data_IF_281410800315
#
_entry.id   IF_281410800315
#
_cell.length_a   1.000
_cell.length_b   1.000
_cell.length_c   1.000
_cell.angle_alpha   90.00
_cell.angle_beta   90.00
_cell.angle_gamma   90.00
#
_symmetry.space_group_name_H-M   'P 1'
#
loop_
_entity.id
_entity.type
_entity.pdbx_description
1 polymer ?
#
# COMPACT_ATOMS: atom_id res chain seq x y z
N UNK A 1 27.12 -2.73 20.08
CA UNK A 1 26.48 -0.99 19.61
C UNK A 1 25.46 -1.39 19.17
N UNK A 2 24.94 -2.24 18.42
CA UNK A 2 23.54 -2.34 17.97
C UNK A 2 22.47 -2.46 18.86
N UNK A 3 22.70 -3.42 20.23
CA UNK A 3 21.78 -3.96 21.03
C UNK A 3 21.25 -2.10 21.56
N UNK A 4 21.93 -1.81 22.56
CA UNK A 4 21.73 -0.78 23.13
C UNK A 4 20.86 0.32 22.69
N UNK A 5 21.44 0.58 21.03
CA UNK A 5 20.42 1.35 20.11
C UNK A 5 19.30 0.80 19.97
N UNK A 6 18.56 -0.38 19.63
CA UNK A 6 18.10 -1.20 19.12
C UNK A 6 16.47 -0.82 20.84
N UNK A 7 16.96 -0.90 21.69
CA UNK A 7 16.23 -0.59 23.04
C UNK A 7 16.19 0.89 23.21
N UNK A 8 16.93 1.66 23.01
CA UNK A 8 17.02 3.17 23.11
C UNK A 8 16.16 3.79 21.84
N UNK A 9 16.44 3.29 21.02
CA UNK A 9 15.79 4.22 19.64
C UNK A 9 14.26 3.51 18.79
N UNK A 10 14.27 2.11 19.86
CA UNK A 10 12.88 1.31 19.48
C UNK A 10 12.68 0.66 18.07
N UNK A 11 13.64 1.09 16.98
CA UNK A 11 14.18 0.85 15.69
C UNK A 11 15.13 1.15 15.22
N UNK A 12 15.98 0.20 14.44
CA UNK A 12 16.98 0.16 13.74
C UNK A 12 17.26 -0.08 12.24
N UNK A 13 18.29 0.40 11.31
CA UNK A 13 18.26 -0.05 9.73
C UNK A 13 19.71 -0.88 10.01
N UNK A 14 20.16 -1.94 9.88
CA UNK A 14 20.86 -2.86 9.76
C UNK A 14 21.35 -4.17 9.10
N UNK A 15 22.21 -4.72 8.67
CA UNK A 15 22.08 -5.77 7.35
C UNK A 15 21.57 -6.88 7.62
N UNK A 16 21.08 -8.05 7.64
CA UNK A 16 20.23 -8.79 7.45
C UNK A 16 20.63 -9.32 8.87
N UNK A 17 21.93 -10.36 8.72
CA UNK A 17 22.52 -10.96 10.00
C UNK A 17 22.95 -10.39 11.20
N UNK A 18 23.05 -9.19 11.24
CA UNK A 18 23.18 -8.50 12.59
C UNK A 18 21.67 -7.71 12.92
N UNK A 19 20.89 -7.73 12.07
CA UNK A 19 19.55 -7.68 12.95
C UNK A 19 19.03 -9.06 13.35
N UNK A 20 19.36 -9.91 12.71
CA UNK A 20 18.55 -11.56 13.66
C UNK A 20 19.21 -11.86 15.12
N UNK A 21 20.63 -11.59 14.84
CA UNK A 21 21.22 -11.58 16.10
C UNK A 21 21.29 -10.56 17.26
N UNK A 22 20.75 -9.31 16.91
CA UNK A 22 19.98 -8.27 17.62
C UNK A 22 19.05 -8.39 18.26
N UNK A 23 17.93 -9.44 17.29
CA UNK A 23 16.70 -9.49 17.70
C UNK A 23 16.68 -10.76 18.79
N UNK A 24 17.65 -11.41 18.35
CA UNK A 24 17.64 -12.69 19.58
C UNK A 24 18.04 -12.17 21.38
N UNK A 25 19.05 -11.32 21.09
CA UNK A 25 19.60 -11.12 22.03
C UNK A 25 18.51 -9.92 22.55
N UNK A 26 17.88 -8.92 21.74
CA UNK A 26 17.28 -8.02 22.25
C UNK A 26 15.87 -9.06 22.91
N UNK A 27 15.19 -10.04 22.25
CA UNK A 27 13.93 -10.57 23.24
C UNK A 27 14.68 -11.20 24.51
N UNK A 28 16.11 -12.09 24.72
CA UNK A 28 16.55 -12.07 26.09
C UNK A 28 16.44 -11.04 27.43
N UNK A 29 16.80 -10.01 26.69
CA UNK A 29 17.04 -8.54 27.35
C UNK A 29 15.28 -8.36 27.87
N UNK A 30 14.45 -8.16 26.90
CA UNK A 30 13.09 -7.51 27.10
C UNK A 30 12.63 -9.31 28.20
N UNK A 31 12.55 -10.38 28.00
CA UNK A 31 12.95 -10.89 29.34
C UNK A 31 13.09 -11.33 30.35
N UNK A 32 14.06 -10.67 30.85
CA UNK A 32 15.15 -10.80 31.60
C UNK A 32 14.68 -8.91 32.40
N UNK A 33 14.16 -7.94 32.37
CA UNK A 33 13.45 -6.69 32.09
C UNK A 33 12.19 -7.51 32.90
N UNK A 34 11.47 -8.34 32.19
CA UNK A 34 10.34 -8.60 32.42
C UNK A 34 9.82 -9.21 33.60
N UNK A 35 11.29 -10.64 33.98
CA UNK A 35 11.36 -11.20 35.58
C UNK A 35 11.65 -10.13 36.52
N UNK A 36 12.12 -8.93 36.56
CA UNK A 36 12.49 -7.66 37.77
C UNK A 36 13.28 -7.78 38.49
N UNK A 37 14.05 -9.37 38.75
CA UNK A 37 14.34 -9.30 40.09
C UNK A 37 15.31 -9.24 39.59
N UNK A 38 16.29 -8.91 40.99
CA UNK A 38 17.97 -8.24 40.95
C UNK A 38 18.72 -8.92 40.32
N UNK A 39 18.72 -10.23 40.54
CA UNK A 39 20.07 -10.58 39.76
C UNK A 39 19.47 -10.48 37.98
N UNK A 40 17.84 -10.91 37.22
CA UNK A 40 17.69 -10.59 36.33
C UNK A 40 17.92 -9.51 36.01
N UNK A 41 17.83 -8.39 36.36
CA UNK A 41 18.31 -6.95 35.74
C UNK A 41 19.87 -6.81 36.26
N UNK A 42 20.72 -7.31 36.87
CA UNK A 42 22.37 -7.59 36.74
C UNK A 42 22.11 -7.91 35.83
N UNK A 43 21.76 -9.09 35.47
CA UNK A 43 22.01 -10.09 33.98
C UNK A 43 21.73 -9.05 32.82
N UNK A 44 20.58 -8.01 32.84
CA UNK A 44 19.97 -7.20 31.76
C UNK A 44 21.46 -6.53 31.60
N UNK A 45 21.65 -5.47 32.80
CA UNK A 45 22.85 -4.85 32.74
C UNK A 45 23.81 -5.04 31.80
N UNK A 46 24.26 -6.63 32.29
CA UNK A 46 25.75 -7.13 31.50
C UNK A 46 25.67 -7.03 30.19
N UNK A 47 24.40 -6.95 29.17
CA UNK A 47 24.30 -6.70 27.73
C UNK A 47 24.32 -5.46 27.30
N UNK A 48 24.22 -4.26 27.99
CA UNK A 48 23.74 -3.01 27.65
C UNK A 48 25.05 -2.27 28.38
N UNK A 49 26.05 -1.72 27.39
CA UNK A 49 26.93 -0.70 27.60
C UNK A 49 26.23 0.36 27.99
N UNK A 50 25.17 1.08 27.66
CA UNK A 50 24.99 2.78 28.36
C UNK A 50 23.72 2.11 29.05
N UNK A 51 24.06 2.09 30.48
CA UNK A 51 23.22 1.25 31.47
C UNK A 51 21.95 2.52 32.11
N UNK A 52 23.01 4.05 31.92
CA UNK A 52 21.64 5.03 32.49
C UNK A 52 20.37 5.59 31.20
N UNK A 53 20.56 5.43 30.26
CA UNK A 53 19.41 5.78 29.44
C UNK A 53 18.55 3.79 29.02
N UNK A 54 19.45 2.81 29.08
CA UNK A 54 18.37 1.47 28.75
C UNK A 54 18.11 1.05 29.72
N UNK A 55 18.15 1.34 30.74
CA UNK A 55 17.50 0.84 31.97
C UNK A 55 16.11 1.07 32.20
N UNK A 56 15.93 2.65 32.04
CA UNK A 56 14.42 3.39 32.12
C UNK A 56 13.94 2.88 31.28
N UNK A 57 14.30 2.61 30.25
CA UNK A 57 13.22 2.17 28.55
C UNK A 57 13.27 0.73 28.90
N UNK A 58 14.18 -0.05 29.38
CA UNK A 58 14.10 -1.18 29.83
C UNK A 58 12.80 -1.68 30.88
N UNK A 59 12.56 -0.74 31.72
CA UNK A 59 11.63 -0.86 32.65
C UNK A 59 10.39 -0.29 31.79
N UNK A 60 10.39 0.74 30.67
CA UNK A 60 8.98 1.00 30.37
C UNK A 60 8.74 -0.42 29.03
N UNK A 61 9.40 -0.86 28.44
CA UNK A 61 9.32 -1.91 27.92
C UNK A 61 8.85 -3.31 28.21
N UNK A 62 9.29 -3.55 29.25
CA UNK A 62 8.59 -4.49 30.40
C UNK A 62 7.23 -4.46 30.77
N UNK A 63 7.04 -3.34 31.00
CA UNK A 63 4.95 -2.77 30.87
C UNK A 63 4.73 -2.86 29.74
N UNK A 64 5.49 -2.41 28.59
CA UNK A 64 4.42 -2.64 27.29
C UNK A 64 4.25 -4.20 27.21
N UNK A 65 5.05 -5.08 27.44
CA UNK A 65 5.24 -6.57 26.85
C UNK A 65 4.86 -7.62 27.75
N UNK A 66 4.37 -7.13 29.18
CA UNK A 66 3.96 -7.85 30.34
C UNK A 66 2.27 -9.42 30.24
N UNK A 67 2.09 -8.90 28.91
CA UNK A 67 0.71 -9.68 28.56
C UNK A 67 1.46 -10.63 27.49
N UNK A 68 2.35 -10.11 26.59
CA UNK A 68 2.75 -11.33 25.56
C UNK A 68 4.38 -12.11 25.87
N UNK A 69 3.98 -13.09 25.49
CA UNK A 69 5.65 -14.60 26.01
C UNK A 69 6.05 -14.58 24.61
N UNK A 70 7.09 -13.79 24.01
CA UNK A 70 8.09 -13.56 23.70
C UNK A 70 7.78 -13.05 22.37
N UNK A 71 8.76 -12.61 21.48
CA UNK A 71 7.94 -12.25 19.91
C UNK A 71 7.96 -10.69 19.88
N UNK A 72 8.71 -10.21 20.86
CA UNK A 72 9.09 -8.73 21.21
C UNK A 72 9.57 -7.56 20.50
N UNK A 73 10.45 -8.50 19.14
CA UNK A 73 11.14 -8.10 18.03
C UNK A 73 10.30 -8.28 16.73
N UNK A 74 11.01 -7.80 15.84
CA UNK A 74 10.22 -7.83 14.59
C UNK A 74 11.48 -7.33 13.82
N UNK A 75 11.74 -8.25 12.24
CA UNK A 75 12.54 -8.01 11.53
C UNK A 75 12.14 -7.73 10.28
N UNK A 76 11.91 -6.37 9.53
CA UNK A 76 11.71 -6.30 8.15
C UNK A 76 12.52 -6.19 6.85
N UNK A 77 12.82 -6.88 6.01
CA UNK A 77 13.72 -6.70 4.70
C UNK A 77 13.38 -5.96 4.19
N UNK A 78 14.93 -4.97 3.86
CA UNK A 78 14.57 -3.41 3.60
C UNK A 78 15.64 -3.51 2.53
N UNK A 79 15.06 -4.50 1.28
CA UNK A 79 16.23 -4.62 0.09
C UNK A 79 17.93 -4.71 0.43
N UNK A 80 19.18 -4.22 -0.90
CA UNK A 80 20.23 -4.24 -0.74
C UNK A 80 20.52 -2.50 -0.17
N UNK A 81 22.50 -2.66 0.29
CA UNK A 81 22.52 -1.19 0.12
C UNK A 81 23.17 -0.57 -0.59
N UNK A 82 23.20 0.16 -0.94
CA UNK A 82 24.03 1.07 -2.37
C UNK A 82 25.52 0.88 -1.66
N UNK A 83 26.37 0.16 -3.07
CA UNK A 83 27.87 0.37 -2.92
C UNK A 83 28.10 -1.14 -2.64
N UNK A 84 28.17 -2.02 -1.27
CA UNK A 84 28.33 -3.05 -1.45
C UNK A 84 27.59 -4.30 -1.40
N UNK A 85 26.01 -3.88 -1.94
CA UNK A 85 24.98 -4.77 -1.96
C UNK A 85 24.50 -5.74 -0.85
N UNK A 86 25.18 -5.42 0.14
CA UNK A 86 24.59 -6.21 1.22
C UNK A 86 23.27 -6.09 1.96
N UNK A 87 22.57 -7.31 1.94
CA UNK A 87 21.29 -6.88 2.84
C UNK A 87 20.88 -6.80 3.59
N UNK A 88 20.01 -5.37 3.81
CA UNK A 88 19.73 -4.48 4.80
C UNK A 88 18.02 -5.28 5.18
N UNK A 89 17.99 -5.11 6.85
CA UNK A 89 16.48 -4.98 7.50
C UNK A 89 16.59 -4.15 8.43
N UNK A 90 15.22 -3.67 8.85
CA UNK A 90 14.64 -2.84 10.10
C UNK A 90 14.28 -4.02 11.23
N UNK A 91 15.36 -3.63 12.02
CA UNK A 91 14.75 -4.43 13.51
C UNK A 91 14.24 -3.52 14.03
N UNK A 92 12.83 -3.88 14.65
CA UNK A 92 11.71 -2.85 15.44
C UNK A 92 11.48 -3.77 16.76
N UNK A 93 10.84 -3.03 17.72
CA UNK A 93 10.51 -3.39 19.15
C UNK A 93 8.76 -3.29 18.28
N UNK A 94 7.77 -4.18 18.82
CA UNK A 94 6.67 -4.55 18.55
C UNK A 94 5.68 -3.00 19.08
N UNK A 95 4.60 -3.23 18.35
CA UNK A 95 3.90 -1.89 19.22
C UNK A 95 4.44 -0.44 19.41
N UNK A 96 5.63 -0.04 18.83
CA UNK A 96 6.36 0.92 18.97
C UNK A 96 5.43 2.29 18.49
N UNK A 97 5.36 3.48 19.34
CA UNK A 97 4.82 4.51 18.06
C UNK A 97 4.74 4.80 16.90
N UNK A 98 5.90 4.37 16.39
CA UNK A 98 6.37 4.03 14.64
C UNK A 98 6.20 3.16 14.01
N UNK A 99 5.74 2.05 14.31
CA UNK A 99 5.47 0.34 13.94
C UNK A 99 5.74 0.53 12.60
N UNK A 100 5.96 -0.15 11.58
CA UNK A 100 6.24 -0.24 10.32
C UNK A 100 4.52 -1.29 9.91
N UNK A 101 4.83 -2.40 10.84
CA UNK A 101 3.58 -3.05 10.39
C UNK A 101 1.63 -2.59 10.36
N UNK A 102 2.09 -1.41 11.70
CA UNK A 102 1.11 -0.46 11.48
C UNK A 102 0.55 -0.07 10.08
N UNK A 103 1.99 0.83 10.26
CA UNK A 103 1.77 1.61 8.95
C UNK A 103 1.50 0.80 7.25
N UNK A 104 1.60 -0.13 7.33
CA UNK A 104 1.74 -0.66 6.01
C UNK A 104 0.34 -1.08 6.02
N UNK A 105 0.05 -1.75 7.35
CA UNK A 105 -1.23 -1.73 7.28
C UNK A 105 -2.33 -1.29 7.32
N UNK A 106 -2.89 -0.16 7.58
CA UNK A 106 -3.16 1.01 7.44
C UNK A 106 -2.89 1.69 6.02
N UNK A 107 -2.09 1.85 5.64
CA UNK A 107 -1.74 2.49 4.05
C UNK A 107 -2.66 0.85 3.20
N UNK A 108 -2.38 -0.44 3.40
CA UNK A 108 -3.44 -1.70 2.79
C UNK A 108 -4.63 -1.36 2.92
N UNK A 109 -5.16 -1.17 4.22
CA UNK A 109 -6.90 -0.65 4.84
C UNK A 109 -7.50 0.27 3.68
N UNK A 110 -6.58 1.55 3.52
CA UNK A 110 -7.27 2.95 2.99
C UNK A 110 -6.68 2.54 1.54
N UNK A 111 -6.02 1.63 0.75
CA UNK A 111 -5.96 1.38 -0.63
C UNK A 111 -7.40 0.66 -0.89
N UNK A 112 -7.42 -1.11 0.18
CA UNK A 112 -8.62 -1.28 -0.05
C UNK A 112 -10.07 -0.31 0.08
N UNK A 113 -10.31 0.26 0.86
CA UNK A 113 -11.38 1.10 0.96
C UNK A 113 -11.29 2.02 0.24
N UNK A 114 -10.41 2.87 -0.51
CA UNK A 114 -10.60 3.72 -1.81
C UNK A 114 -10.92 2.68 -3.48
N UNK A 115 -10.73 1.24 -3.10
CA UNK A 115 -11.02 0.95 -4.07
C UNK A 115 -12.60 0.43 -3.94
N UNK A 116 -12.96 0.09 -3.07
CA UNK A 116 -13.96 -0.22 -2.97
C UNK A 116 -14.98 0.99 -3.05
N UNK A 117 -14.72 1.99 -2.71
CA UNK A 117 -15.26 3.39 -2.80
C UNK A 117 -15.54 3.31 -4.06
N UNK A 118 -14.44 3.31 -5.02
CA UNK A 118 -14.10 3.63 -6.34
C UNK A 118 -15.60 2.80 -6.77
N UNK A 119 -15.56 1.06 -6.39
CA UNK A 119 -16.27 0.04 -7.53
C UNK A 119 -17.57 0.44 -6.89
N UNK A 120 -18.11 0.59 -6.17
CA UNK A 120 -19.14 0.85 -5.04
C UNK A 120 -19.48 2.42 -5.69
N UNK A 121 -19.14 3.51 -6.24
CA UNK A 121 -19.30 4.51 -6.76
C UNK A 121 -20.04 5.50 -6.38
N UNK A 122 -20.28 5.47 -4.64
CA UNK A 122 -20.63 6.76 -4.29
C UNK A 122 -19.49 7.40 -4.14
N UNK A 123 -19.90 8.62 -4.69
CA UNK A 123 -19.30 9.98 -4.09
C UNK A 123 -19.20 10.09 -2.83
N UNK A 124 -19.13 9.51 -1.77
CA UNK A 124 -19.34 9.70 -0.45
C UNK A 124 -18.08 10.67 0.40
N UNK A 125 -19.08 11.33 0.69
CA UNK A 125 -18.08 12.55 0.96
C UNK A 125 -17.00 12.09 2.23
N UNK A 126 -15.61 12.89 2.42
CA UNK A 126 -15.12 12.68 3.30
C UNK A 126 -16.02 12.11 4.67
N UNK A 127 -16.35 12.79 5.64
CA UNK A 127 -17.32 12.09 6.83
C UNK A 127 -18.14 11.12 6.97
N UNK A 128 -18.75 10.91 5.56
CA UNK A 128 -19.47 9.32 5.53
C UNK A 128 -18.32 8.11 5.38
N UNK A 129 -17.40 8.19 5.48
CA UNK A 129 -16.38 7.28 5.39
C UNK A 129 -15.53 7.19 6.59
N UNK A 130 -15.67 8.64 6.98
CA UNK A 130 -14.97 8.52 8.92
C UNK A 130 -16.00 8.27 9.16
N UNK A 131 -17.32 7.92 8.88
CA UNK A 131 -18.76 7.17 9.56
C UNK A 131 -19.04 5.83 9.24
N UNK A 132 -18.74 5.62 7.96
CA UNK A 132 -18.30 4.19 7.26
C UNK A 132 -17.57 3.46 8.51
N UNK A 133 -16.25 3.95 8.59
CA UNK A 133 -15.00 3.57 9.27
C UNK A 133 -15.62 3.74 11.28
N UNK A 134 -16.34 4.50 11.56
CA UNK A 134 -17.17 4.68 12.96
C UNK A 134 -17.87 4.36 12.68
N UNK A 135 -18.87 4.10 12.36
CA UNK A 135 -20.80 4.10 12.42
C UNK A 135 -21.10 2.31 11.92
N UNK A 136 -20.17 1.75 11.89
CA UNK A 136 -20.84 0.40 11.96
C UNK A 136 -19.73 -0.38 13.06
N UNK A 137 -20.23 -0.24 14.41
CA UNK A 137 -19.55 -0.93 15.75
C UNK A 137 -20.17 -2.60 15.98
N UNK A 138 -21.03 -3.03 15.16
CA UNK A 138 -21.48 -4.16 15.07
C UNK A 138 -20.11 -5.72 14.67
N UNK A 139 -19.44 -4.79 14.02
CA UNK A 139 -18.25 -6.08 13.71
C UNK A 139 -17.01 -5.83 13.80
N UNK A 140 -15.59 -6.38 14.09
CA UNK A 140 -14.44 -6.07 14.83
C UNK A 140 -13.74 -6.00 13.55
N UNK A 141 -13.10 -5.09 13.18
CA UNK A 141 -12.20 -4.63 12.00
C UNK A 141 -11.59 -6.35 11.38
N UNK A 142 -11.17 -6.98 12.52
CA UNK A 142 -10.29 -7.98 11.68
C UNK A 142 -11.21 -9.20 11.45
N UNK A 143 -12.44 -8.99 11.92
CA UNK A 143 -13.49 -9.56 10.98
C UNK A 143 -14.48 -9.66 10.06
N UNK A 144 -14.25 -8.18 9.38
CA UNK A 144 -14.94 -7.59 8.33
C UNK A 144 -14.47 -8.14 6.94
N UNK A 145 -15.73 -8.67 6.49
CA UNK A 145 -15.35 -9.69 5.42
C UNK A 145 -15.16 -9.10 4.34
N UNK A 146 -15.13 -7.89 3.88
CA UNK A 146 -14.75 -6.47 2.77
C UNK A 146 -13.15 -6.25 2.75
N UNK A 147 -12.73 -6.46 4.04
CA UNK A 147 -10.99 -6.28 3.65
C UNK A 147 -10.63 -7.60 3.22
N UNK A 148 -9.35 -7.49 2.36
CA UNK A 148 -8.58 -9.05 1.78
C UNK A 148 -8.34 -10.29 3.47
N UNK A 149 -8.34 -11.43 2.95
CA UNK A 149 -8.11 -12.45 4.15
C UNK A 149 -6.57 -12.15 4.80
N UNK A 150 -5.88 -11.27 3.88
CA UNK A 150 -4.57 -10.74 4.57
C UNK A 150 -4.35 -10.14 5.37
N UNK A 151 -4.94 -9.02 5.14
CA UNK A 151 -5.46 -7.58 5.90
C UNK A 151 -6.25 -7.72 7.15
N UNK A 152 -6.59 -8.60 7.17
CA UNK A 152 -8.05 -8.88 8.06
C UNK A 152 -6.96 -9.92 9.56
N UNK A 153 -6.30 -10.85 8.63
CA UNK A 153 -4.60 -11.63 9.09
C UNK A 153 -3.40 -10.51 10.20
N UNK A 154 -3.08 -9.50 9.14
CA UNK A 154 -2.88 -8.55 9.65
C UNK A 154 -2.96 -7.71 10.77
N UNK A 155 -4.34 -6.92 10.59
CA UNK A 155 -5.00 -6.54 11.58
C UNK A 155 -5.24 -7.31 13.08
N UNK A 156 -5.57 -8.39 13.07
CA UNK A 156 -5.76 -9.56 13.88
C UNK A 156 -4.76 -9.06 14.96
N UNK A 157 -3.53 -9.16 13.98
CA UNK A 157 -2.19 -10.09 14.49
C UNK A 157 -1.43 -8.48 15.90
N UNK A 158 -2.12 -7.54 14.66
CA UNK A 158 -1.88 -6.03 15.60
C UNK A 158 -2.53 -5.82 17.06
N UNK A 159 -3.66 -5.83 16.66
CA UNK A 159 -5.05 -6.20 17.81
C UNK A 159 -4.60 -6.98 19.04
N UNK A 160 -4.00 -7.60 18.45
CA UNK A 160 -4.20 -8.77 19.37
C UNK A 160 -3.74 -8.59 20.82
N UNK A 161 -2.88 -7.55 21.09
CA UNK A 161 -1.82 -7.12 22.47
C UNK A 161 -2.35 -5.79 22.99
N UNK A 162 -2.64 -5.18 22.07
CA UNK A 162 -2.91 -3.60 22.44
C UNK A 162 -4.71 -3.21 22.29
N UNK A 163 -5.69 -3.72 21.90
CA UNK A 163 -7.00 -4.04 22.04
C UNK A 163 -7.38 -2.82 21.27
N UNK A 164 -8.48 -1.99 21.76
CA UNK A 164 -8.53 -0.58 21.05
C UNK A 164 -8.21 0.20 20.69
N UNK A 165 -6.83 0.22 20.91
CA UNK A 165 -5.89 1.49 20.93
C UNK A 165 -5.16 1.25 19.50
N UNK A 166 -5.16 -0.04 19.46
CA UNK A 166 -4.31 -0.07 18.05
C UNK A 166 -5.24 -0.47 16.83
N UNK A 167 -6.32 -0.80 17.29
CA UNK A 167 -8.09 -0.32 16.13
C UNK A 167 -8.18 1.30 15.84
N UNK A 168 -7.79 2.20 16.98
CA UNK A 168 -8.02 3.57 16.77
C UNK A 168 -6.98 4.36 16.14
N UNK A 169 -5.97 3.46 16.61
CA UNK A 169 -4.56 4.04 15.35
C UNK A 169 -4.96 3.81 13.86
N UNK A 170 -4.82 2.32 14.26
CA UNK A 170 -5.19 1.87 12.75
C UNK A 170 -6.07 2.92 11.69
N UNK A 171 -7.37 3.23 12.36
CA UNK A 171 -8.46 3.31 11.62
C UNK A 171 -7.94 5.43 11.80
N UNK A 172 -7.67 5.95 12.14
CA UNK A 172 -7.08 7.34 12.56
C UNK A 172 -5.98 7.18 11.02
N UNK A 173 -4.95 6.22 10.96
CA UNK A 173 -3.74 6.44 10.10
C UNK A 173 -4.59 6.29 8.31
N UNK A 174 -5.37 5.10 8.68
CA UNK A 174 -6.10 4.83 7.21
C UNK A 174 -6.78 6.17 6.66
N UNK A 175 -7.58 6.53 7.32
CA UNK A 175 -8.75 7.64 6.83
C UNK A 175 -7.30 9.05 6.65
N UNK A 176 -6.11 9.13 7.57
CA UNK A 176 -4.96 9.94 6.91
C UNK A 176 -4.67 9.48 5.36
N UNK A 177 -4.39 8.43 5.27
CA UNK A 177 -3.92 7.41 4.19
C UNK A 177 -4.68 8.20 3.09
N UNK A 178 -6.03 7.13 3.18
CA UNK A 178 -7.05 7.74 2.43
C UNK A 178 -7.64 9.26 1.76
N UNK A 179 -7.09 10.39 2.92
CA UNK A 179 -7.37 11.88 2.85
C UNK A 179 -6.05 11.94 1.28
N UNK A 180 -4.78 11.27 1.70
CA UNK A 180 -3.42 11.51 0.99
C UNK A 180 -3.99 11.20 -0.60
N UNK A 181 -4.31 9.66 -0.55
CA UNK A 181 -4.79 9.16 -1.94
C UNK A 181 -5.95 10.20 -2.70
N UNK A 182 -6.62 10.57 -2.31
CA UNK A 182 -7.99 11.48 -2.94
C UNK A 182 -7.39 12.82 -3.03
N UNK A 183 -6.16 13.19 -2.27
CA UNK A 183 -5.50 15.03 -2.44
C UNK A 183 -5.10 14.57 -3.60
N UNK A 184 -3.90 13.49 -3.92
CA UNK A 184 -2.83 13.03 -4.29
C UNK A 184 -3.76 12.72 -5.80
N UNK A 185 -5.21 12.05 -6.10
CA UNK A 185 -5.72 11.71 -7.18
C UNK A 185 -6.17 13.57 -7.71
N UNK A 186 -7.13 14.16 -7.19
CA UNK A 186 -6.94 15.32 -7.22
C UNK A 186 -6.53 16.82 -7.69
N UNK A 187 -4.98 16.46 -7.42
CA UNK A 187 -3.87 17.03 -7.64
C UNK A 187 -3.24 16.43 -9.73
N UNK A 188 -3.09 15.33 -9.01
CA UNK A 188 -2.22 14.91 -10.21
C UNK A 188 -3.29 14.59 -11.08
N UNK A 189 -4.40 13.96 -10.58
CA UNK A 189 -5.80 14.00 -11.91
C UNK A 189 -5.50 12.12 -12.47
N UNK A 190 -6.67 12.12 -13.65
CA UNK A 190 -6.15 11.01 -14.55
C UNK A 190 -5.24 10.66 -14.89
N UNK A 191 -4.83 9.64 -15.80
CA UNK A 191 -3.88 9.60 -16.63
C UNK A 191 -4.49 10.29 -17.97
N UNK A 192 -3.38 11.84 -18.39
CA UNK A 192 -3.75 12.01 -19.52
C UNK A 192 -3.00 12.50 -20.68
N UNK A 193 -2.61 12.79 -21.74
CA UNK A 193 -2.00 13.37 -22.45
C UNK A 193 -1.13 14.94 -21.98
N UNK A 194 -0.08 14.59 -22.10
CA UNK A 194 0.80 16.23 -21.33
C UNK A 194 1.04 17.29 -22.75
N UNK A 195 -0.08 17.66 -22.80
CA UNK A 195 -0.30 18.79 -24.36
C UNK A 195 0.76 19.75 -23.74
N UNK A 196 0.63 20.08 -22.78
CA UNK A 196 2.03 21.22 -22.65
C UNK A 196 3.56 21.02 -22.77
N UNK A 197 3.92 19.94 -22.38
CA UNK A 197 5.04 18.91 -22.39
C UNK A 197 5.49 18.75 -23.57
N UNK A 198 4.46 18.14 -24.39
CA UNK A 198 4.39 17.62 -25.96
C UNK A 198 4.75 19.03 -26.79
N UNK A 199 3.64 19.82 -26.72
CA UNK A 199 4.42 21.36 -27.47
C UNK A 199 5.49 22.11 -27.29
N UNK A 200 6.25 21.84 -26.11
CA UNK A 200 7.41 22.33 -25.60
C UNK A 200 8.70 21.44 -26.20
N UNK A 201 8.67 19.95 -26.09
CA UNK A 201 9.19 19.34 -26.88
C UNK A 201 8.86 19.29 -28.83
N UNK A 202 8.21 20.40 -29.69
CA UNK A 202 8.01 21.04 -30.33
C UNK A 202 9.24 21.71 -30.99
N UNK A 203 9.30 22.55 -29.79
CA UNK A 203 10.62 23.62 -30.23
C UNK A 203 11.59 22.44 -30.42
N UNK A 204 12.26 21.29 -29.64
CA UNK A 204 13.56 21.06 -29.37
C UNK A 204 13.76 19.30 -30.19
N UNK A 205 13.04 19.13 -31.14
CA UNK A 205 12.70 18.32 -31.71
C UNK A 205 13.77 17.67 -32.89
N UNK A 206 15.01 17.11 -32.63
CA UNK A 206 15.82 16.61 -33.97
C UNK A 206 14.82 16.19 -35.32
N UNK A 207 15.20 16.26 -36.08
CA UNK A 207 14.48 15.64 -37.46
C UNK A 207 14.63 14.38 -37.48
N UNK A 208 14.95 13.76 -37.02
CA UNK A 208 14.99 12.20 -37.19
C UNK A 208 14.84 11.73 -35.82
N UNK A 209 14.22 10.60 -35.79
CA UNK A 209 13.60 10.03 -33.87
C UNK A 209 12.70 10.54 -33.14
N UNK A 210 11.43 11.33 -34.18
CA UNK A 210 10.27 11.43 -33.33
C UNK A 210 9.47 10.23 -32.71
N UNK A 211 9.70 10.66 -31.09
CA UNK A 211 9.01 9.89 -30.36
C UNK A 211 7.50 9.69 -30.73
N UNK A 212 7.19 8.56 -31.21
CA UNK A 212 5.71 8.28 -32.16
C UNK A 212 4.82 8.20 -30.74
N UNK A 213 5.08 8.75 -29.60
CA UNK A 213 3.96 8.31 -28.88
C UNK A 213 3.95 10.06 -27.92
N UNK A 214 2.79 10.76 -27.66
CA UNK A 214 2.99 11.50 -26.94
C UNK A 214 3.18 11.41 -25.08
N UNK A 215 3.64 12.57 -24.62
CA UNK A 215 4.05 12.19 -23.18
C UNK A 215 2.94 12.00 -22.11
N UNK A 216 2.70 11.07 -21.35
CA UNK A 216 1.86 11.12 -20.39
C UNK A 216 1.74 11.59 -19.18
N UNK A 217 0.87 12.50 -18.68
CA UNK A 217 0.68 12.96 -17.22
C UNK A 217 -0.35 12.37 -16.14
N UNK A 218 -0.23 12.37 -15.38
CA UNK A 218 -1.12 11.83 -14.06
C UNK A 218 -0.97 10.31 -13.72
N UNK A 219 -1.90 9.87 -12.76
CA UNK A 219 -2.00 8.43 -12.24
C UNK A 219 -2.53 7.53 -13.34
N UNK A 220 -1.76 6.31 -13.09
CA UNK A 220 -2.05 5.32 -14.17
C UNK A 220 -3.19 4.72 -13.31
N UNK A 221 -3.99 3.98 -14.42
CA UNK A 221 -5.26 3.11 -14.14
C UNK A 221 -5.61 2.46 -13.10
N UNK A 222 -6.28 2.28 -12.42
CA UNK A 222 -6.26 0.87 -11.56
C UNK A 222 -7.06 -0.20 -12.59
N UNK A 223 -6.36 -1.46 -12.45
CA UNK A 223 -6.97 -2.74 -12.95
C UNK A 223 -8.49 -2.75 -12.39
N UNK A 224 -9.25 -2.85 -14.30
CA UNK A 224 -10.56 -3.30 -14.57
C UNK A 224 -10.76 -1.35 -14.97
N UNK A 225 -10.08 -0.60 -14.70
CA UNK A 225 -10.49 0.81 -15.23
C UNK A 225 -10.31 1.17 -16.48
N UNK A 226 -11.40 1.85 -16.91
CA UNK A 226 -10.89 2.47 -18.49
C UNK A 226 -10.69 4.31 -18.09
N UNK A 227 -9.84 4.72 -19.18
CA UNK A 227 -9.98 6.22 -19.91
C UNK A 227 -11.07 6.56 -20.00
N UNK A 228 -11.94 7.68 -19.93
CA UNK A 228 -12.94 8.08 -20.19
C UNK A 228 -13.14 7.96 -21.77
N UNK A 229 -12.05 8.72 -22.49
CA UNK A 229 -11.76 8.38 -24.11
C UNK A 229 -11.83 6.97 -24.76
N UNK A 230 -11.08 6.03 -24.00
CA UNK A 230 -11.30 4.77 -24.38
C UNK A 230 -12.61 4.01 -24.08
N UNK A 231 -13.42 4.47 -22.84
CA UNK A 231 -15.00 4.27 -22.55
C UNK A 231 -15.41 4.93 -23.65
N UNK A 232 -15.90 5.99 -24.15
CA UNK A 232 -16.44 6.43 -24.79
C UNK A 232 -16.21 6.41 -26.39
N UNK A 233 -15.29 5.79 -26.40
CA UNK A 233 -14.89 5.05 -27.99
C UNK A 233 -15.52 3.59 -28.02
N UNK A 234 -16.19 2.43 -27.09
CA UNK A 234 -15.98 1.65 -26.82
C UNK A 234 -17.65 1.48 -27.85
N UNK A 235 -17.99 0.34 -27.95
CA UNK A 235 -19.23 -0.02 -28.82
C UNK A 235 -20.18 0.89 -30.40
N UNK A 236 -19.23 2.26 -30.52
CA UNK A 236 -19.18 2.66 -31.39
C UNK A 236 -18.52 2.39 -32.80
N UNK A 237 -19.07 2.81 -34.29
CA UNK A 237 -19.15 2.18 -35.30
C UNK A 237 -18.60 3.78 -36.07
N UNK A 238 -17.34 3.19 -35.81
CA UNK A 238 -16.34 4.96 -36.62
C UNK A 238 -16.10 4.41 -38.53
N UNK A 239 -16.83 5.10 -39.21
CA UNK A 239 -16.58 5.23 -40.48
C UNK A 239 -15.72 6.42 -40.78
N UNK A 240 -13.90 5.92 -40.92
CA UNK A 240 -13.37 6.75 -41.40
C UNK A 240 -12.81 6.76 -43.13
N UNK A 241 -12.99 8.15 -43.41
CA UNK A 241 -12.70 8.40 -44.31
C UNK A 241 -11.10 8.84 -44.63
N UNK A 242 -10.48 7.78 -44.12
CA UNK A 242 -8.74 8.03 -44.66
C UNK A 242 -8.31 6.62 -45.54
N UNK A 243 -7.91 7.11 -46.76
CA UNK A 243 -6.82 5.97 -47.24
C UNK A 243 -6.20 5.39 -47.46
N UNK A 244 -5.85 4.04 -46.97
CA UNK A 244 -4.99 3.34 -46.46
C UNK A 244 -4.05 2.56 -47.32
N UNK A 245 -3.43 2.12 -47.67
CA UNK A 245 -2.78 1.03 -48.54
C UNK A 245 -2.55 -0.28 -47.85
N UNK A 246 -3.79 -0.94 -48.83
CA UNK A 246 -3.50 -2.52 -48.37
C UNK A 246 -2.83 -3.02 -49.15
N UNK A 247 -2.14 -4.24 -48.82
CA UNK A 247 -1.21 -5.51 -49.48
C UNK A 247 -1.61 -5.43 -50.91
N UNK A 248 -0.43 -5.04 -51.70
CA UNK A 248 -0.32 -5.40 -53.11
C UNK A 248 -0.67 -3.61 -53.46
N UNK A 249 -0.18 -2.59 -52.68
CA UNK A 249 -1.07 -1.20 -53.36
C UNK A 249 -2.51 -0.92 -53.66
N UNK A 250 -3.08 -2.15 -53.20
CA UNK A 250 -4.48 -1.51 -53.20
C UNK A 250 -5.25 -0.84 -51.92
N UNK A 251 -5.70 1.10 -52.39
CA UNK A 251 -5.99 1.72 -52.01
C UNK A 251 -7.33 1.91 -51.77
N UNK A 252 -8.30 1.13 -50.47
CA UNK A 252 -9.57 1.54 -49.95
C UNK A 252 -9.92 2.55 -49.71
N UNK A 253 -11.30 3.27 -50.19
CA UNK A 253 -11.80 4.54 -49.82
C UNK A 253 -11.98 5.33 -48.46
N UNK A 254 -12.54 3.56 -48.03
CA UNK A 254 -13.23 3.96 -46.43
C UNK A 254 -13.20 2.80 -45.71
N UNK A 255 -12.94 2.91 -44.46
CA UNK A 255 -12.68 1.96 -43.41
C UNK A 255 -13.46 1.70 -42.52
N UNK A 256 -14.16 0.51 -42.18
CA UNK A 256 -15.39 0.56 -40.76
C UNK A 256 -14.56 -0.08 -40.09
N UNK A 257 -14.43 0.93 -38.99
CA UNK A 257 -13.52 0.52 -37.88
C UNK A 257 -14.67 0.41 -36.67
N UNK A 258 -14.78 -0.92 -36.09
CA UNK A 258 -15.64 -1.81 -35.06
C UNK A 258 -14.84 -1.71 -33.71
N UNK A 259 -15.20 -0.36 -32.84
CA UNK A 259 -14.36 -0.31 -31.50
C UNK A 259 -15.15 -1.49 -30.59
N UNK A 260 -14.73 -2.49 -30.41
CA UNK A 260 -15.54 -4.25 -29.50
C UNK A 260 -15.87 -3.47 -28.62
N UNK A 261 -16.67 -4.02 -27.80
CA UNK A 261 -17.30 -3.56 -26.06
C UNK A 261 -16.19 -4.03 -25.16
N UNK A 262 -15.66 -3.18 -24.23
CA UNK A 262 -14.90 -3.46 -23.16
C UNK A 262 -14.84 -4.87 -22.82
N UNK A 263 -13.40 -5.57 -23.21
CA UNK A 263 -13.02 -6.97 -22.97
C UNK A 263 -12.89 -7.32 -21.36
N UNK A 264 -13.39 -8.26 -20.85
CA UNK A 264 -13.26 -8.30 -19.62
C UNK A 264 -11.88 -8.73 -18.72
N UNK A 265 -11.81 -8.14 -17.82
CA UNK A 265 -10.59 -8.60 -17.04
C UNK A 265 -10.48 -9.70 -16.11
N UNK A 266 -9.60 -10.15 -16.43
CA UNK A 266 -9.22 -11.62 -15.38
C UNK A 266 -8.47 -11.20 -14.15
N UNK A 267 -9.66 -11.25 -13.26
CA UNK A 267 -9.09 -11.01 -11.60
C UNK A 267 -8.34 -12.02 -11.04
N UNK A 268 -8.58 -13.10 -11.08
CA UNK A 268 -8.21 -14.24 -10.88
C UNK A 268 -8.27 -15.78 -11.48
N UNK A 269 -8.02 -16.92 -11.56
CA UNK A 269 -8.44 -18.12 -11.67
C UNK A 269 -9.80 -18.09 -11.82
N UNK A 270 -10.49 -18.10 -13.15
CA UNK A 270 -11.89 -17.97 -13.54
C UNK A 270 -12.86 -17.03 -13.03
N UNK A 271 -12.08 -15.86 -12.54
CA UNK A 271 -12.92 -14.86 -12.13
C UNK A 271 -12.42 -13.52 -12.88
N UNK A 272 -13.72 -13.03 -13.99
CA UNK A 272 -13.63 -12.10 -14.55
C UNK A 272 -14.71 -10.75 -14.37
N UNK A 273 -14.15 -9.53 -14.54
CA UNK A 273 -15.05 -8.22 -14.28
C UNK A 273 -14.58 -7.65 -15.61
N UNK A 274 -16.63 -7.09 -15.76
CA UNK A 274 -16.27 -5.92 -16.49
C UNK A 274 -15.26 -4.97 -16.27
N UNK A 275 -14.54 -4.27 -17.35
CA UNK A 275 -13.67 -3.07 -17.13
C UNK A 275 -14.90 -1.65 -16.94
N UNK A 276 -14.83 -1.11 -16.11
CA UNK A 276 -15.60 0.33 -15.75
C UNK A 276 -14.53 1.71 -15.51
N UNK A 277 -15.61 3.13 -16.34
CA UNK A 277 -14.74 4.16 -15.94
C UNK A 277 -15.32 4.77 -14.59
N UNK A 278 -13.86 5.70 -14.08
CA UNK A 278 -14.16 6.05 -13.30
C UNK A 278 -15.51 7.30 -13.08
N UNK A 279 -16.63 6.71 -12.44
CA UNK A 279 -18.04 7.35 -12.08
C UNK A 279 -19.21 6.75 -12.75
N UNK A 280 -18.83 5.81 -13.88
CA UNK A 280 -19.95 5.17 -14.56
C UNK A 280 -20.27 3.75 -14.01
N UNK A 281 -20.96 3.29 -13.60
CA UNK A 281 -21.53 2.03 -12.70
C UNK A 281 -21.50 1.07 -13.23
N UNK A 282 -20.38 -0.11 -12.63
CA UNK A 282 -19.95 -1.27 -13.55
C UNK A 282 -21.55 -2.26 -13.16
N UNK A 283 -22.03 -2.27 -14.55
CA UNK A 283 -23.38 -3.25 -14.89
C UNK A 283 -22.30 -4.70 -14.41
N UNK A 284 -22.57 -5.29 -13.20
CA UNK A 284 -22.49 -6.73 -12.88
C UNK A 284 -23.03 -7.58 -14.15
N UNK A 285 -22.29 -8.61 -14.72
CA UNK A 285 -23.11 -9.52 -15.75
C UNK A 285 -22.86 -11.27 -14.57
N UNK A 286 -23.72 -11.57 -14.55
CA UNK A 286 -23.46 -12.86 -13.55
C UNK A 286 -23.41 -13.57 -15.22
N UNK A 287 -22.59 -14.37 -15.17
CA UNK A 287 -22.62 -15.22 -16.40
C UNK A 287 -23.17 -16.40 -15.99
N UNK A 288 -24.86 -16.62 -16.50
CA UNK A 288 -25.23 -17.86 -16.85
C UNK A 288 -24.50 -18.55 -17.68
N UNK A 289 -23.63 -19.61 -17.63
CA UNK A 289 -23.73 -20.96 -17.87
C UNK A 289 -24.87 -21.36 -18.46
#
# INVERSE_FOLDING_TARGET
MTLGQSIGHERIVTTVAKAKEAARQAEKIITLGKNGTPTALSSAQSYLFSTGDSLPRLAQLAKRYEQRPGGYTRVHLMGYRKGDHAPRAILELVDNPTDVKLDITARTMAREADIMLRRAQTQLSLPDIAQLLQAQSSVPLESDSRFAPMTRRNIAKLVKYRGDEARKQLIEKASYYLEQIRASDQVIGLRREDTARWDDMQLTRPSRGRILTKPKVGDSLYAGQLLAEDAARIGRREVRNEPIRGKAGKVSPRRTVTLTKPSVIRLSKGVYAKRYVRGERPTATTSKN
#
